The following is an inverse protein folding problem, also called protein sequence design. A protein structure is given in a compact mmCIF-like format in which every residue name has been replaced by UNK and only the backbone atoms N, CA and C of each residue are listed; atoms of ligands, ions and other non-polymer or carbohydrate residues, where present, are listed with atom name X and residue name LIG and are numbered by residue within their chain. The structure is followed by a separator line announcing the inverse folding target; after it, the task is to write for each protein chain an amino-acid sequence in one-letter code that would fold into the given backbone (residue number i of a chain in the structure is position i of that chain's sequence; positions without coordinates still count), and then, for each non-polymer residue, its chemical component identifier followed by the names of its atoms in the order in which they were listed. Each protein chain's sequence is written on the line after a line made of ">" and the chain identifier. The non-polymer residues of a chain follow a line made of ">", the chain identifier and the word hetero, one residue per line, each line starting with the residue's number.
data_IF_899347231678
#
_entry.id   IF_899347231678
#
_cell.length_a   1.000
_cell.length_b   1.000
_cell.length_c   1.000
_cell.angle_alpha   90.00
_cell.angle_beta   90.00
_cell.angle_gamma   90.00
#
_symmetry.space_group_name_H-M   'P 1'
#
loop_
_entity.id
_entity.type
_entity.pdbx_description
1 polymer ?
#
# COMPACT_ATOMS: atom_id res chain seq x y z
N UNK A 1 -15.29 -9.52 -16.39
CA UNK A 1 -14.35 -8.36 -15.79
C UNK A 1 -12.78 -8.72 -15.18
N UNK A 2 -12.89 -9.69 -13.91
CA UNK A 2 -11.42 -9.77 -13.26
C UNK A 2 -10.12 -10.22 -14.09
N UNK A 3 -10.77 -11.03 -15.35
CA UNK A 3 -9.61 -11.30 -15.89
C UNK A 3 -8.68 -10.17 -17.47
N UNK A 4 -9.82 -9.74 -17.84
CA UNK A 4 -9.41 -8.19 -18.26
C UNK A 4 -8.27 -7.15 -17.62
N UNK A 5 -9.04 -6.71 -16.20
CA UNK A 5 -7.70 -6.16 -15.33
C UNK A 5 -6.26 -6.51 -15.54
N UNK A 6 -6.33 -8.53 -14.93
CA UNK A 6 -5.28 -9.25 -14.49
C UNK A 6 -4.24 -8.69 -15.69
N UNK A 7 -4.93 -8.91 -16.99
CA UNK A 7 -4.09 -8.80 -18.62
C UNK A 7 -3.34 -7.26 -18.52
N UNK A 8 -4.41 -6.11 -18.40
CA UNK A 8 -3.76 -4.81 -18.23
C UNK A 8 -2.53 -5.23 -17.38
N UNK A 9 -2.89 -4.99 -16.04
CA UNK A 9 -1.60 -5.29 -15.18
C UNK A 9 -0.35 -6.07 -15.01
N UNK A 10 -0.74 -7.01 -16.18
CA UNK A 10 0.66 -7.59 -16.60
C UNK A 10 1.14 -7.22 -17.41
N UNK A 11 0.62 -6.40 -18.43
CA UNK A 11 1.39 -5.75 -19.72
C UNK A 11 1.66 -4.27 -19.22
N UNK A 12 1.29 -3.72 -17.92
CA UNK A 12 1.86 -2.42 -17.49
C UNK A 12 2.82 -2.80 -16.67
N UNK A 13 2.88 -3.54 -15.96
CA UNK A 13 4.03 -4.26 -15.20
C UNK A 13 5.11 -4.90 -16.22
N UNK A 14 4.83 -5.47 -17.09
CA UNK A 14 6.03 -5.22 -17.95
C UNK A 14 6.72 -4.40 -18.84
N UNK A 15 5.85 -3.18 -19.00
CA UNK A 15 6.56 -2.09 -19.46
C UNK A 15 7.01 -1.28 -18.57
N UNK A 16 6.58 -1.27 -17.12
CA UNK A 16 7.73 -0.78 -15.72
C UNK A 16 8.27 -1.44 -15.70
N UNK A 17 9.15 -2.73 -15.82
CA UNK A 17 9.97 -3.52 -15.57
C UNK A 17 10.90 -3.19 -16.43
N UNK A 18 10.34 -2.98 -17.81
CA UNK A 18 11.47 -2.12 -18.63
C UNK A 18 12.18 -1.12 -18.67
N UNK A 19 11.42 -0.03 -17.97
CA UNK A 19 11.47 1.68 -17.90
C UNK A 19 12.53 1.58 -16.30
N UNK A 20 12.37 0.88 -15.28
CA UNK A 20 13.02 0.54 -14.30
C UNK A 20 14.04 0.18 -14.79
N UNK A 21 14.57 -0.46 -15.59
CA UNK A 21 15.76 -1.26 -15.98
C UNK A 21 16.52 -0.71 -16.55
N UNK A 22 15.58 0.62 -17.57
CA UNK A 22 16.61 1.33 -18.49
C UNK A 22 17.14 2.65 -17.49
N UNK A 23 15.54 2.97 -16.98
CA UNK A 23 16.08 4.45 -16.07
C UNK A 23 16.43 4.87 -14.97
N UNK A 24 16.43 3.50 -13.87
CA UNK A 24 15.61 3.36 -12.67
C UNK A 24 14.11 4.02 -12.30
N UNK A 25 13.88 4.34 -11.01
CA UNK A 25 12.24 4.74 -10.86
C UNK A 25 12.50 6.07 -11.28
N UNK A 26 11.58 5.92 -11.94
CA UNK A 26 10.78 7.64 -12.55
C UNK A 26 10.57 8.59 -11.14
N UNK A 27 11.30 9.80 -12.47
CA UNK A 27 11.67 10.54 -10.88
C UNK A 27 10.33 11.71 -11.33
N UNK A 28 9.95 12.81 -10.17
CA UNK A 28 9.41 13.74 -10.03
C UNK A 28 7.84 13.03 -9.37
N UNK A 29 7.22 14.12 -8.98
CA UNK A 29 6.07 13.66 -8.15
C UNK A 29 5.02 12.82 -8.93
N UNK A 30 5.03 13.38 -9.69
CA UNK A 30 4.16 12.14 -10.86
C UNK A 30 4.21 10.88 -11.53
N UNK A 31 5.61 10.91 -11.57
CA UNK A 31 6.42 9.89 -12.19
C UNK A 31 6.44 8.83 -11.22
N UNK A 32 6.74 9.10 -10.44
CA UNK A 32 7.06 8.26 -8.74
C UNK A 32 5.61 8.24 -8.78
N UNK A 33 4.88 8.57 -8.65
CA UNK A 33 3.67 7.92 -8.13
C UNK A 33 2.88 6.98 -9.22
N UNK A 34 2.83 7.39 -10.54
CA UNK A 34 2.14 6.43 -11.28
C UNK A 34 2.95 4.99 -11.56
N UNK A 35 4.79 4.93 -11.08
CA UNK A 35 5.02 4.27 -11.33
C UNK A 35 5.09 3.01 -9.68
N UNK A 36 5.13 3.87 -8.76
CA UNK A 36 4.14 3.77 -7.63
C UNK A 36 3.00 2.49 -7.48
N UNK A 37 2.06 3.36 -8.22
CA UNK A 37 0.77 2.50 -8.58
C UNK A 37 0.67 1.40 -9.10
N UNK A 38 1.75 1.13 -10.34
CA UNK A 38 1.62 0.01 -10.68
C UNK A 38 2.37 -1.06 -9.74
N UNK A 39 3.61 -0.66 -9.25
CA UNK A 39 4.06 -1.65 -8.17
C UNK A 39 3.59 -2.09 -7.06
N UNK A 40 2.77 -1.08 -6.93
CA UNK A 40 1.62 -1.41 -5.56
C UNK A 40 0.58 -2.27 -5.90
N UNK A 41 0.22 -2.78 -7.39
CA UNK A 41 -0.66 -3.92 -7.86
C UNK A 41 -0.23 -4.97 -8.51
N UNK A 42 1.57 -4.98 -8.46
CA UNK A 42 1.88 -6.41 -8.86
C UNK A 42 2.02 -7.54 -7.80
N UNK A 43 1.12 -7.85 -7.45
CA UNK A 43 0.49 -8.72 -6.58
C UNK A 43 1.22 -10.16 -6.25
N UNK A 44 1.35 -10.38 -7.93
CA UNK A 44 1.73 -11.68 -8.40
C UNK A 44 3.20 -11.71 -8.87
N UNK A 45 3.81 -10.79 -8.15
CA UNK A 45 5.34 -10.62 -8.43
C UNK A 45 5.71 -10.03 -7.04
N UNK A 46 5.48 -10.33 -5.86
CA UNK A 46 6.29 -9.62 -5.00
C UNK A 46 8.21 -9.75 -4.50
N UNK A 47 8.59 -10.38 -5.55
CA UNK A 47 10.59 -10.12 -6.02
C UNK A 47 10.36 -8.40 -6.61
N UNK A 48 9.76 -8.41 -7.46
CA UNK A 48 9.40 -7.14 -8.05
C UNK A 48 8.92 -6.23 -7.21
N UNK A 49 7.97 -6.28 -6.29
CA UNK A 49 7.48 -5.20 -5.16
C UNK A 49 8.59 -5.06 -4.71
N UNK A 50 9.61 -6.22 -3.97
CA UNK A 50 10.62 -5.70 -3.01
C UNK A 50 11.80 -4.52 -3.54
N UNK A 51 12.26 -5.02 -5.00
CA UNK A 51 13.23 -3.93 -6.20
C UNK A 51 11.96 -2.68 -5.74
N UNK A 52 11.31 -2.30 -6.02
CA UNK A 52 10.55 -1.07 -6.50
C UNK A 52 10.25 -0.72 -5.19
N UNK A 53 10.58 -1.06 -3.68
CA UNK A 53 10.15 -1.00 -2.56
C UNK A 53 11.90 -0.26 -2.22
N UNK A 54 12.98 -0.92 -2.94
CA UNK A 54 14.26 0.05 -2.41
C UNK A 54 14.40 0.98 -3.67
N UNK A 55 13.95 0.96 -4.23
CA UNK A 55 14.26 2.42 -5.68
C UNK A 55 13.30 3.33 -4.90
N UNK A 56 11.84 2.80 -4.65
CA UNK A 56 11.35 3.86 -3.91
C UNK A 56 11.83 5.12 -2.42
N UNK A 57 12.34 3.56 -1.68
CA UNK A 57 12.94 4.07 -0.52
C UNK A 57 14.16 4.94 -0.98
N UNK A 58 15.04 4.70 -2.12
CA UNK A 58 15.94 6.03 -2.51
C UNK A 58 15.21 7.29 -2.85
N UNK A 59 14.31 7.07 -3.53
CA UNK A 59 13.73 8.63 -3.89
C UNK A 59 12.59 8.85 -3.09
N UNK A 60 12.41 8.54 -1.60
CA UNK A 60 11.74 9.10 -0.10
C UNK A 60 12.95 9.90 0.27
N UNK A 61 14.23 9.25 0.49
CA UNK A 61 15.61 10.33 1.09
C UNK A 61 15.99 11.43 0.08
N UNK A 62 15.90 11.22 -0.98
CA UNK A 62 16.40 12.10 -2.29
C UNK A 62 15.01 13.23 -2.38
N UNK A 63 14.30 13.09 -1.46
CA UNK A 63 12.72 14.20 -1.96
C UNK A 63 11.76 13.90 -2.72
N UNK A 64 12.49 12.72 -3.97
CA UNK A 64 11.71 13.19 -5.73
C UNK A 64 10.55 11.78 -5.15
N UNK A 65 9.94 11.27 -3.79
CA UNK A 65 8.75 10.65 -3.92
C UNK A 65 8.24 10.77 -2.37
N UNK A 66 7.09 10.50 -2.12
CA UNK A 66 6.21 10.80 -1.95
C UNK A 66 6.56 9.78 -0.62
N UNK A 67 6.68 10.04 0.78
CA UNK A 67 6.79 9.02 1.94
C UNK A 67 5.58 8.03 2.18
N UNK A 68 4.71 8.36 2.11
CA UNK A 68 3.13 7.88 2.05
C UNK A 68 3.17 6.29 1.44
N UNK A 69 3.90 6.56 -0.53
CA UNK A 69 3.56 5.67 -1.33
C UNK A 69 4.76 4.84 -0.67
N UNK A 70 5.97 4.52 0.18
CA UNK A 70 6.27 4.12 0.46
C UNK A 70 5.82 3.08 1.88
N UNK A 71 5.06 3.49 2.25
CA UNK A 71 4.35 3.25 3.50
C UNK A 71 3.57 2.08 3.39
N UNK A 72 2.78 2.00 2.29
CA UNK A 72 1.47 1.64 1.62
C UNK A 72 2.37 0.27 0.90
N UNK A 73 3.19 0.50 0.04
CA UNK A 73 4.16 -0.78 -0.91
C UNK A 73 5.06 -1.46 0.40
N UNK A 74 5.45 -1.01 1.55
CA UNK A 74 6.31 -1.65 2.37
C UNK A 74 5.09 -2.72 3.15
N UNK A 75 3.95 -1.96 3.80
CA UNK A 75 2.78 -2.82 4.38
C UNK A 75 2.12 -4.21 3.21
N UNK A 76 2.21 -3.91 1.80
CA UNK A 76 1.38 -4.65 0.91
C UNK A 76 2.47 -5.47 0.75
N UNK A 77 3.83 -5.79 1.04
CA UNK A 77 4.93 -6.66 0.72
C UNK A 77 4.68 -7.62 2.42
N UNK A 78 4.08 -6.86 3.27
CA UNK A 78 4.58 -7.70 4.43
C UNK A 78 3.07 -8.39 4.78
N UNK A 79 2.21 -7.75 3.91
CA UNK A 79 0.90 -8.56 4.42
C UNK A 79 0.63 -9.87 3.32
N UNK A 80 1.91 -9.80 2.03
CA UNK A 80 1.81 -10.81 1.64
C UNK A 80 2.80 -12.11 1.73
N UNK A 81 3.23 -11.21 2.66
CA UNK A 81 4.52 -12.06 3.55
C UNK A 81 3.76 -13.08 4.65
N UNK A 82 2.30 -12.65 5.13
CA UNK A 82 2.15 -13.11 6.50
C UNK A 82 2.58 -12.40 7.75
N UNK A 83 3.41 -11.32 7.40
CA UNK A 83 4.45 -10.18 8.83
C UNK A 83 3.49 -9.16 8.83
N UNK A 84 3.67 -8.83 10.41
CA UNK A 84 3.09 -7.62 11.08
C UNK A 84 3.65 -6.34 9.62
N UNK A 85 2.82 -5.46 9.52
CA UNK A 85 2.95 -4.50 9.23
C UNK A 85 3.54 -3.00 9.61
N UNK A 86 4.27 -1.87 8.81
CA UNK A 86 4.77 -1.45 9.88
C UNK A 86 4.48 -0.26 9.66
N UNK A 87 3.31 0.37 8.68
CA UNK A 87 2.42 1.39 8.97
C UNK A 87 1.07 1.11 9.35
N UNK A 88 0.41 -0.37 8.98
CA UNK A 88 -1.34 -0.62 8.78
C UNK A 88 -1.79 -0.07 8.25
N UNK A 89 -1.66 -0.21 6.65
CA UNK A 89 -2.75 0.35 5.84
C UNK A 89 -3.45 -1.26 5.05
N UNK A 90 -2.90 -2.08 5.30
CA UNK A 90 -3.72 -2.92 5.06
C UNK A 90 -4.46 -3.32 5.68
N UNK A 91 -5.72 -4.20 4.96
CA UNK A 91 -7.29 -4.35 5.38
C UNK A 91 -7.34 -5.32 5.02
N UNK A 92 -8.14 -6.71 5.88
CA UNK A 92 -9.37 -7.78 5.46
C UNK A 92 -10.22 -7.00 5.73
N UNK A 93 -10.96 -7.84 4.83
CA UNK A 93 -12.53 -7.56 4.63
C UNK A 93 -13.19 -8.91 5.07
N UNK A 94 -13.46 -9.64 6.00
CA UNK A 94 -14.14 -11.31 5.93
C UNK A 94 -15.39 -11.40 5.92
N UNK A 95 -15.88 -10.08 5.75
CA UNK A 95 -17.99 -10.23 5.56
C UNK A 95 -17.87 -9.05 5.27
N UNK A 96 -19.26 -8.49 4.65
CA UNK A 96 -20.02 -7.14 5.02
C UNK A 96 -19.39 -5.92 5.80
N UNK A 97 -19.81 -6.82 6.78
CA UNK A 97 -19.89 -5.76 8.00
C UNK A 97 -18.88 -5.66 8.79
N UNK A 98 -17.70 -6.15 8.57
CA UNK A 98 -16.28 -6.21 9.34
C UNK A 98 -15.26 -5.79 8.24
N UNK A 99 -14.35 -4.78 8.95
CA UNK A 99 -13.12 -4.77 7.99
C UNK A 99 -12.15 -4.49 9.13
N UNK A 100 -10.84 -5.56 9.12
CA UNK A 100 -10.22 -5.70 9.92
C UNK A 100 -9.03 -5.44 9.20
N UNK A 101 -8.37 -4.70 10.28
CA UNK A 101 -6.42 -4.22 9.96
C UNK A 101 -5.75 -5.70 10.12
N UNK A 102 -4.95 -6.11 9.12
CA UNK A 102 -4.32 -7.30 9.18
C UNK A 102 -3.05 -6.64 10.28
N UNK A 103 -2.22 -7.68 11.02
CA UNK A 103 -1.64 -7.24 12.55
C UNK A 103 -0.71 -6.06 11.76
N UNK A 104 -0.18 -5.16 13.32
CA UNK A 104 1.07 -4.49 13.00
C UNK A 104 1.60 -5.27 13.92
N UNK A 105 3.42 -4.52 14.48
CA UNK A 105 3.75 -4.83 15.54
C UNK A 105 3.70 -4.23 16.67
N UNK A 106 3.58 -2.95 16.95
CA UNK A 106 3.26 -2.36 17.82
C UNK A 106 2.35 -1.49 17.84
N UNK A 107 1.65 -1.12 17.89
CA UNK A 107 0.19 0.53 18.22
C UNK A 107 0.95 1.55 17.87
N UNK A 108 1.88 1.93 19.06
CA UNK A 108 2.30 2.90 19.36
C UNK A 108 3.50 3.01 18.83
N UNK A 109 4.10 2.02 18.39
CA UNK A 109 5.37 2.66 17.31
C UNK A 109 4.79 2.57 16.22
N UNK A 110 3.94 1.96 15.03
CA UNK A 110 3.18 2.26 13.83
C UNK A 110 2.88 3.86 14.07
N UNK A 111 1.96 4.12 15.17
CA UNK A 111 1.39 5.96 15.03
C UNK A 111 2.58 6.96 15.24
N UNK A 112 3.87 6.12 16.07
CA UNK A 112 5.36 7.22 15.66
C UNK A 112 5.55 7.26 14.77
N UNK A 113 6.11 6.08 13.46
CA UNK A 113 6.03 6.10 12.34
C UNK A 113 5.52 7.02 11.14
N UNK A 114 4.05 6.30 11.49
CA UNK A 114 2.97 7.66 10.56
C UNK A 114 3.16 8.70 11.14
N UNK A 115 3.02 9.58 12.45
CA UNK A 115 3.06 10.17 12.55
C UNK A 115 4.50 11.43 11.94
N UNK A 116 5.80 10.73 11.65
CA UNK A 116 7.01 11.45 11.31
C UNK A 116 6.61 11.39 9.81
N UNK A 117 5.96 10.73 9.22
CA UNK A 117 5.64 10.84 7.70
C UNK A 117 4.04 11.63 6.94
N UNK A 118 3.49 12.15 8.51
CA UNK A 118 2.53 12.70 8.25
C UNK A 118 0.63 12.44 7.93
N UNK A 119 0.58 11.06 8.38
CA UNK A 119 0.08 10.05 8.13
C UNK A 119 -0.99 10.40 9.64
N UNK A 120 -2.43 9.86 9.46
CA UNK A 120 -3.04 10.17 10.87
C UNK A 120 -3.05 9.17 11.70
N UNK A 121 -3.21 8.71 13.25
CA UNK A 121 -2.98 7.54 13.97
C UNK A 121 -4.13 6.56 13.12
N UNK A 122 -3.58 5.68 13.65
CA UNK A 122 -3.94 4.05 13.26
C UNK A 122 -5.27 4.10 13.34
N UNK A 123 -5.80 4.08 14.18
CA UNK A 123 -7.74 4.41 15.41
C UNK A 123 -8.33 5.33 13.91
N UNK A 124 -7.49 6.58 13.97
CA UNK A 124 -8.33 7.66 13.01
C UNK A 124 -8.58 7.04 11.37
N UNK A 125 -7.43 6.72 11.44
CA UNK A 125 -7.51 5.48 9.93
C UNK A 125 -8.71 4.76 9.61
N UNK A 126 -8.28 3.46 10.50
CA UNK A 126 -9.50 2.47 10.51
C UNK A 126 -10.53 3.39 11.06
N UNK A 127 -10.53 4.20 11.81
CA UNK A 127 -12.16 4.57 11.75
C UNK A 127 -12.39 5.36 10.25
N UNK A 128 -11.90 6.18 9.43
CA UNK A 128 -12.09 6.89 8.25
C UNK A 128 -12.48 5.86 7.44
N UNK A 129 -11.62 4.39 7.17
CA UNK A 129 -11.73 3.08 6.43
C UNK A 129 -12.86 2.59 6.59
N UNK A 130 -13.49 2.58 7.89
CA UNK A 130 -14.50 1.34 8.13
C UNK A 130 -15.83 2.70 7.46
N UNK A 131 -15.48 3.96 8.26
CA UNK A 131 -16.40 4.75 7.19
C UNK A 131 -16.87 4.92 5.58
N UNK A 132 -15.97 4.65 4.98
CA UNK A 132 -16.22 4.58 3.68
C UNK A 132 -16.49 3.27 3.13
N UNK A 133 -15.69 2.05 3.83
CA UNK A 133 -15.97 0.63 3.01
C UNK A 133 -16.94 0.06 3.43
N UNK A 134 -17.25 0.16 5.34
CA UNK A 134 -18.70 -0.64 5.24
C UNK A 134 -19.80 0.33 5.56
N UNK A 135 -21.08 -0.27 4.99
CA UNK A 135 -22.46 0.28 4.66
C UNK A 135 -22.95 0.81 5.84
N UNK A 136 -23.87 1.44 5.92
CA UNK A 136 -24.16 2.17 7.09
C UNK A 136 -25.67 0.84 7.69
N UNK A 137 -26.15 0.42 7.29
CA UNK A 137 -26.88 -0.23 7.57
C UNK A 137 -26.31 -1.88 8.20
N UNK A 138 -25.02 -2.08 8.52
CA UNK A 138 -24.23 -2.47 9.33
C UNK A 138 -23.91 -2.24 10.56
N UNK A 139 -24.16 -0.58 10.69
CA UNK A 139 -24.05 -0.05 12.14
C UNK A 139 -24.82 -0.59 13.55
N UNK A 140 -25.91 -1.01 12.85
CA UNK A 140 -26.30 -2.00 13.95
C UNK A 140 -27.25 -3.23 13.86
N UNK A 141 -25.65 -4.09 13.92
CA UNK A 141 -25.37 -5.08 13.96
C UNK A 141 -24.52 -5.48 15.58
N UNK A 142 -24.20 -4.58 15.86
CA UNK A 142 -23.57 -4.70 17.73
C UNK A 142 -24.68 -4.84 18.49
N UNK A 143 -25.32 -5.63 18.57
CA UNK A 143 -25.98 -6.99 20.04
C UNK A 143 -24.87 -7.29 20.64
#
# INVERSE_FOLDING_TARGET
>A
MQQRWRAIDAGNLAELKTIIAACGWPSGAQGSHSAWLLAQHADSDIAFQRQARGLLEAAVKNGSAAARNLAYLADRIAAAEGRPQEYGTQFTQPDRCHLEMLPVDNIDAVNRRRLAIGLPSLEAYAAERRKRLIPADCQNDVK
#
